data_IF_280268858186
#
_entry.id   IF_280268858186
#
_cell.length_a   1.000
_cell.length_b   1.000
_cell.length_c   1.000
_cell.angle_alpha   90.00
_cell.angle_beta   90.00
_cell.angle_gamma   90.00
#
_symmetry.space_group_name_H-M   'P 1'
#
loop_
_entity.id
_entity.type
_entity.pdbx_description
1 polymer ?
#
# COMPACT_ATOMS: atom_id res chain seq x y z
N UNK A 1 -7.04 -0.54 55.24
CA UNK A 1 -7.90 -0.28 53.84
C UNK A 1 -6.98 -0.28 52.89
N UNK A 2 -7.94 -1.50 52.28
CA UNK A 2 -7.76 -2.22 51.09
C UNK A 2 -8.44 -1.47 50.32
N UNK A 3 -8.00 0.02 49.71
CA UNK A 3 -8.56 0.48 48.45
C UNK A 3 -7.60 0.36 46.72
N UNK A 4 -6.57 0.27 46.90
CA UNK A 4 -6.27 -0.14 45.76
C UNK A 4 -5.83 -1.06 44.75
N UNK A 5 -6.06 -2.32 45.27
CA UNK A 5 -6.22 -3.64 44.64
C UNK A 5 -6.91 -4.12 43.46
N UNK A 6 -7.77 -3.20 42.63
CA UNK A 6 -8.64 -3.51 41.47
C UNK A 6 -8.41 -2.38 40.68
N UNK A 7 -7.28 -1.28 40.88
CA UNK A 7 -7.05 -1.21 39.44
C UNK A 7 -5.80 -1.86 38.70
N UNK A 8 -4.63 -2.38 39.37
CA UNK A 8 -3.64 -2.91 38.89
C UNK A 8 -4.07 -3.73 38.11
N UNK A 9 -5.34 -4.58 37.95
CA UNK A 9 -5.79 -5.61 36.98
C UNK A 9 -6.13 -4.90 35.66
N UNK A 10 -6.63 -4.02 35.32
CA UNK A 10 -7.26 -3.33 34.18
C UNK A 10 -6.02 -3.12 33.29
N UNK A 11 -4.73 -2.62 33.72
CA UNK A 11 -3.98 -1.79 33.55
C UNK A 11 -3.26 -2.79 32.60
N UNK A 12 -2.74 -4.16 33.00
CA UNK A 12 -2.47 -4.97 32.90
C UNK A 12 -2.65 -6.10 31.63
N UNK A 13 -4.15 -5.54 30.77
CA UNK A 13 -4.95 -5.84 30.03
C UNK A 13 -4.57 -4.74 28.64
N UNK A 14 -4.23 -3.83 29.25
CA UNK A 14 -3.99 -2.67 27.83
C UNK A 14 -3.07 -3.11 27.36
N UNK A 15 -2.15 -3.63 27.90
CA UNK A 15 -0.22 -3.63 28.08
C UNK A 15 -0.37 -4.42 26.51
N UNK A 16 -1.38 -5.70 26.50
CA UNK A 16 -1.28 -6.01 24.97
C UNK A 16 -1.72 -6.21 23.97
N UNK A 17 -2.02 -4.86 23.66
CA UNK A 17 -2.46 -3.82 22.56
C UNK A 17 -1.37 -3.49 22.14
N UNK A 18 -0.44 -3.95 20.84
CA UNK A 18 0.71 -3.36 20.11
C UNK A 18 0.56 -2.24 19.52
N UNK A 19 0.47 -1.12 20.45
CA UNK A 19 0.82 0.42 19.70
C UNK A 19 2.20 0.29 19.06
N UNK A 20 1.89 0.88 17.61
CA UNK A 20 3.41 0.97 16.95
C UNK A 20 4.68 2.01 17.85
N UNK A 21 5.41 1.66 18.17
CA UNK A 21 6.78 2.56 18.70
C UNK A 21 6.56 3.55 18.35
N UNK A 22 6.88 4.48 18.61
CA UNK A 22 6.68 6.69 18.28
C UNK A 22 7.83 6.30 17.10
N UNK A 23 8.97 5.61 16.97
CA UNK A 23 9.42 5.54 15.73
C UNK A 23 9.15 4.94 14.56
N UNK A 24 8.60 4.05 14.64
CA UNK A 24 7.96 3.48 13.41
C UNK A 24 6.50 4.73 12.62
N UNK A 25 5.42 4.93 13.70
CA UNK A 25 4.88 6.18 13.28
C UNK A 25 5.55 7.10 12.63
N UNK A 26 6.32 7.59 12.88
CA UNK A 26 7.42 8.55 12.64
C UNK A 26 7.73 8.08 11.30
N UNK A 27 8.56 7.23 11.24
CA UNK A 27 8.98 6.41 9.22
C UNK A 27 8.37 6.40 8.95
N UNK A 28 6.51 6.04 9.05
CA UNK A 28 5.81 5.85 8.23
C UNK A 28 4.99 6.75 7.50
N UNK A 29 5.06 8.29 8.41
CA UNK A 29 4.94 9.25 8.04
C UNK A 29 5.80 9.94 7.37
N UNK A 30 7.06 9.76 7.70
CA UNK A 30 8.74 10.50 6.62
C UNK A 30 8.34 9.31 5.15
N UNK A 31 8.26 8.14 4.94
CA UNK A 31 7.81 7.76 3.77
C UNK A 31 6.09 8.07 3.60
N UNK A 32 5.41 8.33 3.86
CA UNK A 32 4.50 8.81 3.27
C UNK A 32 4.49 10.61 2.66
N UNK A 33 5.12 10.93 3.41
CA UNK A 33 5.50 12.97 2.93
C UNK A 33 6.48 12.72 1.84
N UNK A 34 7.41 10.98 1.59
CA UNK A 34 8.50 11.75 0.69
C UNK A 34 7.43 10.95 -0.55
N UNK A 35 6.56 10.06 -0.64
CA UNK A 35 5.61 9.52 -1.50
C UNK A 35 4.77 10.50 -2.11
N UNK A 36 4.42 11.40 -0.74
CA UNK A 36 3.59 12.73 -1.91
C UNK A 36 4.73 14.08 -2.35
N UNK A 37 5.87 14.14 -1.60
CA UNK A 37 6.48 14.68 -2.53
C UNK A 37 7.28 14.41 -4.15
N UNK A 38 7.06 13.31 -4.11
CA UNK A 38 7.69 12.42 -5.34
C UNK A 38 6.67 12.92 -6.82
N UNK A 39 5.30 12.30 -5.32
CA UNK A 39 3.96 12.00 -6.59
C UNK A 39 3.37 13.36 -6.90
N UNK A 40 3.36 14.53 -6.58
CA UNK A 40 3.42 15.90 -6.84
C UNK A 40 4.47 16.41 -7.64
N UNK A 41 5.81 16.19 -7.97
CA UNK A 41 6.50 16.37 -8.76
C UNK A 41 6.41 15.67 -10.24
N UNK A 42 5.70 14.43 -10.07
CA UNK A 42 5.61 13.47 -11.21
C UNK A 42 3.65 14.11 -12.06
N UNK A 43 3.10 14.61 -11.24
CA UNK A 43 2.07 15.39 -11.53
C UNK A 43 2.48 16.49 -12.10
N UNK A 44 2.82 17.60 -11.72
CA UNK A 44 3.36 18.38 -12.30
C UNK A 44 4.38 18.54 -13.39
N UNK A 45 5.04 17.27 -13.99
CA UNK A 45 5.66 16.95 -14.54
C UNK A 45 5.33 16.61 -15.57
N UNK A 46 4.38 16.29 -15.53
CA UNK A 46 2.94 15.77 -16.80
C UNK A 46 2.48 17.43 -17.69
N UNK A 47 2.46 18.32 -17.26
CA UNK A 47 2.11 19.50 -17.85
C UNK A 47 0.61 19.41 -17.47
N UNK A 48 0.01 18.91 -16.89
CA UNK A 48 -1.11 18.66 -16.23
C UNK A 48 -1.69 19.64 -14.91
N UNK A 49 -2.84 19.66 -15.30
CA UNK A 49 -3.48 20.41 -13.80
C UNK A 49 -3.72 19.31 -13.23
N UNK A 50 -3.71 19.63 -11.72
CA UNK A 50 -4.25 18.36 -10.53
C UNK A 50 -5.94 17.69 -10.93
N UNK A 51 -6.38 18.71 -11.30
CA UNK A 51 -7.90 18.61 -11.60
C UNK A 51 -7.99 18.03 -12.64
N UNK A 52 -6.78 18.41 -13.84
CA UNK A 52 -7.58 17.20 -15.19
C UNK A 52 -7.08 15.85 -15.04
N UNK A 53 -5.64 15.70 -13.90
CA UNK A 53 -5.34 14.36 -13.96
C UNK A 53 -6.66 13.36 -12.99
N UNK A 54 -7.43 14.30 -12.48
CA UNK A 54 -8.22 13.57 -11.45
C UNK A 54 -9.40 13.09 -12.00
N UNK A 55 -9.57 14.51 -13.58
CA UNK A 55 -11.00 13.85 -14.27
C UNK A 55 -10.58 12.80 -15.32
N UNK A 56 -9.31 12.54 -15.67
CA UNK A 56 -8.68 11.97 -16.39
C UNK A 56 -8.86 10.13 -16.28
N UNK A 57 -8.41 10.55 -14.94
CA UNK A 57 -8.43 9.19 -14.11
C UNK A 57 -9.76 8.46 -13.62
N UNK A 58 -10.73 9.50 -14.18
CA UNK A 58 -12.13 8.97 -13.56
C UNK A 58 -12.25 9.05 -11.98
N UNK A 59 -11.29 9.80 -11.27
CA UNK A 59 -11.66 10.34 -9.70
C UNK A 59 -12.85 11.33 -9.33
N UNK A 60 -14.10 11.08 -8.55
CA UNK A 60 -14.70 11.62 -8.44
C UNK A 60 -14.75 12.49 -6.75
N UNK A 61 -14.92 13.59 -7.18
CA UNK A 61 -14.07 14.75 -5.71
C UNK A 61 -12.58 14.80 -5.79
N UNK A 62 -11.89 14.81 -4.62
CA UNK A 62 -10.68 15.81 -4.87
C UNK A 62 -9.84 14.96 -3.77
N UNK A 63 -9.72 13.37 -4.09
CA UNK A 63 -9.63 12.87 -3.20
C UNK A 63 -7.67 12.51 -3.58
N UNK A 64 -7.43 13.15 -4.83
CA UNK A 64 -5.54 13.34 -4.97
C UNK A 64 -5.31 14.13 -4.34
N UNK A 65 -6.25 15.60 -4.91
CA UNK A 65 -5.62 16.88 -4.69
C UNK A 65 -5.77 17.15 -2.86
N UNK A 66 -6.33 16.34 -1.86
CA UNK A 66 -6.75 16.17 -0.54
C UNK A 66 -5.47 15.52 -0.28
N UNK A 67 -4.92 14.41 -0.67
CA UNK A 67 -3.92 13.52 -0.46
C UNK A 67 -2.12 14.84 -0.61
N UNK A 68 -1.93 15.05 -1.94
CA UNK A 68 -1.13 15.93 -2.04
C UNK A 68 -0.89 16.83 -1.04
N UNK A 69 -2.26 17.65 -0.91
CA UNK A 69 -2.02 18.73 0.25
C UNK A 69 -1.85 18.69 1.83
N UNK A 70 -1.51 17.15 1.94
CA UNK A 70 -1.97 16.46 3.45
C UNK A 70 -2.59 17.10 4.36
N UNK A 71 -4.02 17.37 3.75
CA UNK A 71 -4.84 17.38 4.79
C UNK A 71 -5.08 16.99 5.79
N UNK A 72 -5.62 17.09 7.23
CA UNK A 72 -5.84 16.67 7.96
C UNK A 72 -7.41 16.20 8.27
N UNK A 73 -6.83 15.05 8.41
CA UNK A 73 -7.96 13.64 8.61
C UNK A 73 -7.85 12.80 7.40
N UNK A 74 -6.99 12.70 6.65
CA UNK A 74 -6.82 12.09 6.12
C UNK A 74 -5.59 11.20 5.93
N UNK A 75 -5.91 9.93 7.16
CA UNK A 75 -5.01 8.99 7.37
C UNK A 75 -4.15 7.90 6.49
N UNK A 76 -4.68 7.91 5.48
CA UNK A 76 -4.28 7.21 4.31
C UNK A 76 -3.53 7.78 3.07
N UNK A 77 -2.47 6.68 2.64
CA UNK A 77 -2.30 6.69 1.44
C UNK A 77 -2.87 6.71 0.13
N UNK A 78 -3.08 7.19 -0.82
CA UNK A 78 -4.00 6.88 -1.84
C UNK A 78 -4.03 4.99 -1.83
N UNK A 79 -5.48 5.00 -2.09
CA UNK A 79 -5.93 3.59 -1.93
C UNK A 79 -5.23 2.84 -3.22
N UNK A 80 -4.80 1.24 -3.38
CA UNK A 80 -4.97 0.66 -4.86
C UNK A 80 -5.82 0.68 -5.80
N UNK A 81 -6.62 1.12 -6.06
CA UNK A 81 -8.13 1.32 -6.78
C UNK A 81 -7.65 2.45 -7.24
N UNK A 82 -7.28 3.54 -6.60
CA UNK A 82 -7.35 5.27 -7.25
C UNK A 82 -5.43 5.21 -7.89
N UNK A 83 -4.43 4.43 -7.26
CA UNK A 83 -3.30 4.07 -8.10
C UNK A 83 -3.24 3.46 -9.11
N UNK A 84 -4.00 2.76 -9.24
CA UNK A 84 -4.88 2.09 -10.34
C UNK A 84 -5.23 2.54 -11.58
N UNK A 85 -6.10 3.75 -11.31
CA UNK A 85 -6.85 4.99 -12.10
C UNK A 85 -5.94 6.45 -12.70
N UNK A 86 -4.82 6.86 -11.68
CA UNK A 86 -4.22 7.25 -12.07
C UNK A 86 -2.76 7.33 -12.47
N UNK A 87 -2.23 5.93 -12.46
CA UNK A 87 -0.96 4.82 -13.10
C UNK A 87 -1.15 5.34 -14.53
N UNK A 88 -1.76 5.15 -15.34
CA UNK A 88 -1.57 5.22 -16.82
C UNK A 88 -1.98 7.06 -16.96
N UNK A 89 -2.65 7.92 -16.43
CA UNK A 89 -2.20 9.22 -16.55
C UNK A 89 -1.42 10.09 -16.49
N UNK A 90 -0.44 9.25 -15.39
CA UNK A 90 0.75 9.81 -14.99
C UNK A 90 1.85 9.15 -15.75
N UNK A 91 1.60 8.27 -16.44
CA UNK A 91 2.56 7.51 -17.23
C UNK A 91 3.72 6.55 -16.34
N UNK A 92 3.34 6.34 -14.97
CA UNK A 92 4.26 5.57 -14.16
C UNK A 92 3.75 4.38 -13.43
N UNK A 93 4.47 3.53 -13.81
CA UNK A 93 3.83 1.78 -13.58
C UNK A 93 2.72 2.21 -12.57
N UNK A 94 1.65 1.19 -12.57
CA UNK A 94 1.39 0.48 -11.34
C UNK A 94 1.76 -0.09 -10.00
N UNK A 95 2.97 -0.99 -10.65
CA UNK A 95 3.46 -1.84 -9.24
C UNK A 95 4.24 -0.41 -8.56
N UNK A 96 5.26 0.65 -9.39
CA UNK A 96 6.08 1.03 -8.22
C UNK A 96 5.60 2.20 -7.72
N UNK A 97 3.90 2.43 -8.12
CA UNK A 97 3.11 3.72 -7.02
C UNK A 97 2.63 2.69 -6.53
N UNK A 98 2.56 1.69 -5.87
CA UNK A 98 2.11 0.63 -4.83
C UNK A 98 3.54 0.16 -4.36
N UNK A 99 4.44 0.14 -5.38
CA UNK A 99 5.99 -0.22 -3.81
C UNK A 99 6.29 1.61 -3.17
N UNK A 100 6.21 2.25 -4.30
CA UNK A 100 6.15 3.53 -3.33
C UNK A 100 5.15 4.19 -2.33
N UNK A 101 4.01 3.80 -2.65
CA UNK A 101 2.69 4.53 -1.46
C UNK A 101 2.63 3.12 -0.20
N UNK A 102 4.06 2.16 -0.33
CA UNK A 102 3.86 1.41 0.84
C UNK A 102 2.76 -0.06 0.94
N UNK A 103 1.59 -0.12 -0.12
CA UNK A 103 1.21 -1.14 -0.55
C UNK A 103 2.10 -2.22 -1.35
N UNK A 104 2.79 -2.74 -1.47
CA UNK A 104 3.46 -3.66 -2.26
C UNK A 104 5.04 -3.31 -1.27
N UNK A 105 5.84 -4.57 -0.50
CA UNK A 105 7.24 -4.23 -0.31
C UNK A 105 7.91 -5.36 -1.32
N UNK A 106 9.03 -4.15 -1.89
CA UNK A 106 9.58 -5.23 -2.85
C UNK A 106 10.93 -4.75 -2.84
N UNK A 107 11.56 -6.10 -2.18
CA UNK A 107 13.28 -6.18 -1.95
C UNK A 107 14.02 -6.61 -3.33
N UNK A 108 15.04 -6.32 -3.79
CA UNK A 108 15.66 -6.99 -4.99
C UNK A 108 16.14 -7.87 -4.68
N UNK A 109 16.34 -8.33 -3.81
CA UNK A 109 16.68 -9.32 -2.64
C UNK A 109 15.78 -11.00 -2.61
N UNK A 110 14.65 -10.46 -2.84
CA UNK A 110 13.70 -11.31 -2.74
C UNK A 110 13.44 -12.44 -3.79
N UNK A 111 13.60 -13.48 -4.00
CA UNK A 111 13.21 -14.81 -4.59
C UNK A 111 11.98 -14.66 -5.15
N UNK A 112 11.93 -14.61 -6.78
CA UNK A 112 10.65 -14.62 -7.38
C UNK A 112 9.72 -15.49 -6.85
N UNK A 113 8.39 -14.86 -6.90
CA UNK A 113 7.21 -15.42 -6.04
C UNK A 113 7.01 -16.63 -6.32
N UNK A 114 7.53 -17.60 -7.62
CA UNK A 114 7.81 -19.09 -8.07
C UNK A 114 8.36 -19.81 -7.19
N UNK A 115 10.01 -19.05 -6.71
CA UNK A 115 10.77 -19.67 -6.20
C UNK A 115 10.17 -20.12 -4.69
N UNK A 116 9.87 -18.59 -4.12
CA UNK A 116 8.92 -18.28 -2.91
C UNK A 116 7.57 -19.36 -2.22
N UNK A 117 7.14 -19.70 -3.35
CA UNK A 117 5.94 -20.65 -3.78
C UNK A 117 6.25 -22.29 -3.22
N UNK A 118 7.45 -22.63 -4.39
CA UNK A 118 8.29 -23.73 -4.09
C UNK A 118 8.77 -24.57 -2.68
N UNK A 119 9.78 -23.19 -2.22
CA UNK A 119 10.13 -23.12 -1.02
C UNK A 119 9.19 -23.33 0.12
N UNK A 120 7.76 -22.82 0.20
CA UNK A 120 6.88 -22.72 1.28
C UNK A 120 6.64 -23.94 1.89
N UNK A 121 7.12 -24.40 3.40
CA UNK A 121 7.21 -25.91 3.73
C UNK A 121 5.53 -25.85 4.12
N UNK A 122 4.30 -25.31 4.36
CA UNK A 122 3.36 -25.14 4.61
C UNK A 122 2.41 -25.25 3.99
N UNK A 123 2.63 -25.30 2.40
CA UNK A 123 2.23 -25.35 0.78
C UNK A 123 2.74 -27.55 0.69
N UNK A 124 1.70 -28.33 0.15
CA UNK A 124 1.65 -29.55 -0.13
C UNK A 124 1.69 -29.14 -1.90
N UNK A 125 2.27 -30.06 -2.36
CA UNK A 125 2.61 -30.26 -3.52
C UNK A 125 1.26 -29.61 -4.87
N UNK A 126 0.24 -30.01 -4.19
CA UNK A 126 -0.92 -29.82 -5.03
C UNK A 126 -1.20 -28.11 -4.80
N UNK A 127 -1.33 -27.85 -3.75
CA UNK A 127 -1.45 -25.88 -3.24
C UNK A 127 -0.31 -25.39 -3.65
N UNK A 128 1.05 -26.19 -3.87
CA UNK A 128 1.80 -25.50 -4.98
C UNK A 128 1.91 -25.21 -6.44
N UNK A 129 0.84 -26.62 -7.05
CA UNK A 129 0.78 -26.69 -8.42
C UNK A 129 -0.35 -25.35 -9.26
N UNK A 130 -1.45 -25.21 -8.45
CA UNK A 130 -2.40 -24.75 -8.03
C UNK A 130 -1.85 -23.26 -8.30
N UNK A 131 -1.25 -22.44 -7.55
CA UNK A 131 -0.62 -21.31 -7.25
C UNK A 131 0.15 -20.90 -8.50
N UNK A 132 1.08 -21.97 -8.96
CA UNK A 132 1.89 -21.94 -9.88
C UNK A 132 1.16 -21.74 -11.19
N UNK A 133 0.10 -22.68 -11.36
CA UNK A 133 -0.80 -22.70 -12.07
C UNK A 133 -1.79 -21.52 -12.54
N UNK A 134 -2.12 -21.17 -11.23
CA UNK A 134 -3.03 -19.80 -11.17
C UNK A 134 -2.16 -18.33 -11.39
N UNK A 135 -0.92 -18.41 -11.36
CA UNK A 135 0.11 -17.24 -11.28
C UNK A 135 0.64 -17.23 -13.12
N UNK A 136 0.65 -18.21 -13.54
CA UNK A 136 0.95 -18.62 -15.04
C UNK A 136 -0.27 -17.85 -15.69
N UNK A 137 -1.59 -18.03 -15.44
CA UNK A 137 -3.06 -17.79 -15.99
C UNK A 137 -3.10 -16.24 -16.05
N UNK A 138 -2.88 -15.77 -14.78
CA UNK A 138 -2.86 -14.22 -14.70
C UNK A 138 -1.33 -13.35 -15.84
N UNK A 139 -0.67 -14.18 -15.41
CA UNK A 139 0.92 -13.57 -16.38
C UNK A 139 0.67 -13.77 -18.05
N UNK A 140 -0.46 -14.68 -18.16
CA UNK A 140 -0.48 -14.75 -19.78
C UNK A 140 -1.14 -13.74 -20.75
N UNK A 141 -0.57 -13.40 -21.37
CA UNK A 141 -1.27 -11.87 -22.14
C UNK A 141 -2.94 -12.73 -22.54
N UNK A 142 -3.79 -11.78 -22.25
CA UNK A 142 -4.91 -11.61 -22.12
C UNK A 142 -6.21 -12.82 -21.63
N UNK A 143 -5.39 -13.41 -20.83
CA UNK A 143 -5.84 -13.78 -18.97
C UNK A 143 -6.40 -13.24 -18.15
N UNK A 144 -6.40 -11.98 -18.34
CA UNK A 144 -7.03 -11.02 -17.52
C UNK A 144 -8.44 -10.06 -17.77
N UNK A 145 -8.74 -10.88 -18.87
CA UNK A 145 -10.67 -10.69 -19.04
C UNK A 145 -11.27 -12.12 -18.02
N UNK A 146 -11.11 -11.56 -16.72
CA UNK A 146 -12.43 -12.38 -15.62
C UNK A 146 -13.75 -11.44 -16.16
#
# INVERSE_FOLDING_TARGET
MVKNKKNARSVGLRSKVKRPAIGEAEARQAKTDQFRTWLRGVVEGTGKSLHAVEVEAGIRGNGLGKFLRGERGQRHSLTPLLIGRIAPVISVGEEELLVRAGHLSYDPGDPPIEAAILADRALDSQAKALLLGLLGRLRAPGGARL
#
